data_IF_387931485209
#
_entry.id   IF_387931485209
#
_cell.length_a   1.000
_cell.length_b   1.000
_cell.length_c   1.000
_cell.angle_alpha   90.00
_cell.angle_beta   90.00
_cell.angle_gamma   90.00
#
_symmetry.space_group_name_H-M   'P 1'
#
loop_
_entity.id
_entity.type
_entity.pdbx_description
1 polymer ?
#
# COMPACT_ATOMS: atom_id res chain seq x y z
N UNK A 1 -13.52 -5.10 2.67
CA UNK A 1 -13.86 -6.57 1.92
C UNK A 1 -15.37 -6.52 2.09
N UNK A 2 -15.37 -6.60 3.02
CA UNK A 2 -17.49 -7.04 2.95
C UNK A 2 -18.48 -6.01 2.15
N UNK A 3 -17.77 -4.95 2.36
CA UNK A 3 -18.81 -3.87 1.28
C UNK A 3 -18.66 -4.18 0.10
N UNK A 4 -17.61 -4.83 -0.91
CA UNK A 4 -17.48 -5.52 -1.96
C UNK A 4 -17.52 -6.47 -2.22
N UNK A 5 -18.40 -7.13 -1.31
CA UNK A 5 -19.01 -8.63 -1.27
C UNK A 5 -17.72 -9.65 -1.07
N UNK A 6 -16.92 -9.54 -0.51
CA UNK A 6 -15.03 -10.25 -0.48
C UNK A 6 -15.44 -10.50 0.83
N UNK A 7 -15.54 -11.71 1.22
CA UNK A 7 -15.68 -12.47 2.60
C UNK A 7 -13.64 -11.77 3.08
N UNK A 8 -13.16 -11.78 4.24
CA UNK A 8 -11.51 -11.99 4.39
C UNK A 8 -11.67 -12.96 5.57
N UNK A 9 -11.20 -14.08 5.38
CA UNK A 9 -10.54 -15.18 6.16
C UNK A 9 -9.09 -14.89 6.57
N UNK A 10 -8.27 -13.83 6.33
CA UNK A 10 -7.00 -13.82 6.91
C UNK A 10 -6.72 -12.35 6.31
N UNK A 11 -5.83 -12.21 7.20
CA UNK A 11 -5.20 -10.48 7.57
C UNK A 11 -5.19 -10.52 5.68
N UNK A 12 -5.25 -9.17 5.01
CA UNK A 12 -5.37 -8.77 3.92
C UNK A 12 -3.24 -7.93 4.14
N UNK A 13 -2.70 -8.22 3.51
CA UNK A 13 -1.06 -7.74 3.20
C UNK A 13 -0.97 -6.32 2.48
N UNK A 14 -0.91 -5.37 3.04
CA UNK A 14 -0.68 -4.21 1.98
C UNK A 14 0.74 -3.95 2.17
N UNK A 15 1.18 -3.79 0.79
CA UNK A 15 2.72 -3.74 0.12
C UNK A 15 3.21 -2.04 0.21
N UNK A 16 4.24 -1.57 1.18
CA UNK A 16 4.78 -0.05 0.56
C UNK A 16 5.96 -0.39 0.33
N UNK A 17 7.04 0.59 -0.60
CA UNK A 17 8.37 0.78 -0.55
C UNK A 17 8.33 1.66 0.51
N UNK A 18 8.14 1.96 1.35
CA UNK A 18 8.21 3.06 2.33
C UNK A 18 8.97 2.50 3.48
N UNK A 19 9.84 2.15 3.87
CA UNK A 19 10.19 1.90 5.16
C UNK A 19 10.14 2.24 6.45
N UNK A 20 10.39 3.86 6.37
CA UNK A 20 9.72 4.87 7.36
C UNK A 20 8.16 4.91 7.54
N UNK A 21 7.42 4.32 6.61
CA UNK A 21 5.89 3.98 6.88
C UNK A 21 5.62 3.02 7.87
N UNK A 22 6.56 1.98 7.08
CA UNK A 22 6.35 0.60 7.72
C UNK A 22 7.23 0.70 9.13
N UNK A 23 7.92 1.29 9.73
CA UNK A 23 8.70 1.10 10.81
C UNK A 23 7.88 2.12 11.68
N UNK A 24 7.32 2.85 11.12
CA UNK A 24 6.74 3.79 12.07
C UNK A 24 4.90 3.09 12.24
N UNK A 25 4.35 2.42 11.29
CA UNK A 25 3.57 1.52 11.62
C UNK A 25 3.44 0.53 12.88
N UNK A 26 4.38 -0.02 12.66
CA UNK A 26 4.73 -1.03 13.71
C UNK A 26 5.64 -0.92 15.23
N UNK A 27 6.55 0.55 15.20
CA UNK A 27 6.48 0.79 16.81
C UNK A 27 5.62 2.08 17.03
N UNK A 28 5.23 1.65 18.78
CA UNK A 28 4.01 3.12 19.24
C UNK A 28 4.76 4.25 19.37
N UNK A 29 6.42 4.16 19.80
CA UNK A 29 7.12 5.39 20.43
C UNK A 29 6.91 6.18 19.39
N UNK A 30 7.39 6.09 17.97
CA UNK A 30 7.85 7.25 16.90
C UNK A 30 6.17 7.96 17.00
N UNK A 31 6.41 9.04 17.87
CA UNK A 31 5.48 10.44 17.93
C UNK A 31 5.67 11.69 16.38
N UNK A 32 5.05 11.24 15.41
CA UNK A 32 5.22 12.62 14.45
C UNK A 32 4.21 13.29 14.66
N UNK A 33 4.95 14.43 14.84
CA UNK A 33 4.70 15.92 15.47
C UNK A 33 3.09 16.56 14.84
N UNK A 34 2.95 16.07 13.62
CA UNK A 34 2.00 16.42 13.08
C UNK A 34 0.66 15.56 12.96
N UNK A 35 -0.63 16.71 13.52
CA UNK A 35 -1.79 15.96 13.95
C UNK A 35 -2.59 15.07 12.39
N UNK A 36 -2.06 15.45 11.41
CA UNK A 36 -3.10 15.18 10.41
C UNK A 36 -2.23 13.56 10.28
N UNK A 37 -1.29 13.36 9.86
CA UNK A 37 -0.17 11.80 10.08
C UNK A 37 -0.87 11.13 11.00
N UNK A 38 -1.17 11.53 12.60
CA UNK A 38 -1.88 10.83 13.77
C UNK A 38 -2.85 10.03 13.40
N UNK A 39 -4.12 11.10 12.81
CA UNK A 39 -5.27 9.96 12.56
C UNK A 39 -4.84 8.96 11.60
N UNK A 40 -4.34 8.84 10.58
CA UNK A 40 -4.43 8.00 9.55
C UNK A 40 -3.68 6.60 10.05
N UNK A 41 -1.95 7.53 10.92
CA UNK A 41 -1.52 6.74 11.87
C UNK A 41 -2.14 5.53 12.72
N UNK A 42 -2.85 5.97 13.55
CA UNK A 42 -3.86 5.31 14.48
C UNK A 42 -5.12 4.60 14.17
N UNK A 43 -5.32 4.65 12.86
CA UNK A 43 -6.11 3.85 12.11
C UNK A 43 -5.73 2.51 11.81
N UNK A 44 -4.42 2.78 10.84
CA UNK A 44 -3.53 1.47 10.30
C UNK A 44 -2.57 0.65 11.69
N UNK A 45 -2.33 1.32 12.98
CA UNK A 45 -2.24 0.76 13.51
C UNK A 45 -3.25 -0.13 14.84
N UNK A 46 -4.38 0.54 14.35
CA UNK A 46 -5.59 -0.07 15.11
C UNK A 46 -6.07 -1.79 14.45
N UNK A 47 -5.75 -1.28 12.89
CA UNK A 47 -6.18 -2.65 11.81
C UNK A 47 -5.36 -3.62 11.78
N UNK A 48 -3.68 -2.91 11.98
CA UNK A 48 -2.84 -4.22 12.34
C UNK A 48 -2.74 -4.95 13.57
N UNK A 49 -3.20 -4.45 14.66
CA UNK A 49 -3.42 -5.37 16.40
C UNK A 49 -4.59 -6.05 15.99
N UNK A 50 -5.69 -5.46 15.27
CA UNK A 50 -6.71 -6.02 14.91
C UNK A 50 -6.68 -7.67 14.33
N UNK A 51 -5.11 -7.82 13.65
CA UNK A 51 -5.10 -8.60 12.71
C UNK A 51 -6.00 -8.65 10.96
N UNK A 52 -6.61 -7.73 11.24
CA UNK A 52 -7.09 -7.22 9.43
C UNK A 52 -6.26 -6.87 8.22
N UNK A 53 -5.40 -6.31 8.74
CA UNK A 53 -4.09 -6.26 7.62
C UNK A 53 -3.22 -6.55 8.34
N UNK A 54 -2.08 -6.97 7.43
CA UNK A 54 -0.69 -7.22 7.60
C UNK A 54 0.42 -5.97 7.07
N UNK A 55 1.60 -5.67 7.31
CA UNK A 55 2.10 -4.81 6.26
C UNK A 55 3.76 -5.61 5.49
N UNK A 56 3.90 -5.41 4.79
CA UNK A 56 5.04 -5.88 3.79
C UNK A 56 6.04 -4.66 3.18
N UNK A 57 7.40 -4.86 2.94
CA UNK A 57 8.09 -4.30 2.35
C UNK A 57 8.04 -4.33 0.60
N UNK A 58 7.73 -3.93 -0.37
CA UNK A 58 8.21 -4.35 -1.43
C UNK A 58 9.49 -3.03 -2.25
N UNK A 59 10.03 -3.43 -3.19
CA UNK A 59 10.96 -2.44 -3.13
C UNK A 59 10.07 -1.50 -4.78
N UNK A 60 10.54 -0.10 -4.54
CA UNK A 60 10.25 1.26 -5.58
C UNK A 60 9.53 0.06 -6.55
N UNK A 61 10.61 -0.30 -7.65
CA UNK A 61 10.77 -1.13 -8.64
C UNK A 61 9.74 -2.29 -9.13
N UNK A 62 8.89 -2.76 -7.70
CA UNK A 62 8.09 -3.52 -8.25
C UNK A 62 6.88 -2.94 -7.62
N UNK A 63 6.59 -1.69 -6.63
CA UNK A 63 5.37 -1.04 -6.67
C UNK A 63 4.60 -0.65 -7.40
N UNK A 64 3.84 -1.65 -8.29
CA UNK A 64 2.78 -1.34 -9.06
C UNK A 64 1.79 -0.21 -8.43
N UNK A 65 1.45 -0.04 -7.48
CA UNK A 65 0.80 0.56 -7.06
C UNK A 65 1.30 2.32 -7.21
N UNK A 66 2.60 2.27 -7.89
CA UNK A 66 3.14 3.61 -7.98
C UNK A 66 2.63 4.25 -9.50
N UNK A 67 1.85 2.83 -10.57
CA UNK A 67 1.26 3.33 -11.52
C UNK A 67 0.13 4.41 -11.11
N UNK A 68 -0.48 4.54 -10.50
CA UNK A 68 -1.75 5.16 -10.42
C UNK A 68 -1.04 6.40 -9.13
N UNK A 69 0.22 6.52 -8.97
CA UNK A 69 0.64 7.70 -7.50
C UNK A 69 1.51 8.72 -8.26
N UNK A 70 2.27 8.01 -9.36
CA UNK A 70 3.53 9.17 -9.84
C UNK A 70 3.03 9.12 -10.92
N UNK A 71 3.79 10.02 -11.89
CA UNK A 71 4.35 10.21 -13.05
C UNK A 71 5.84 9.09 -13.60
N UNK A 72 5.29 8.43 -14.27
CA UNK A 72 6.50 7.26 -14.51
C UNK A 72 6.95 7.34 -15.97
N UNK A 73 7.94 7.31 -15.71
CA UNK A 73 8.84 6.68 -17.49
C UNK A 73 8.29 6.00 -18.64
N UNK A 74 7.88 6.23 -19.96
CA UNK A 74 6.96 5.16 -20.47
C UNK A 74 7.06 4.07 -20.30
N UNK A 75 8.42 3.74 -20.12
CA UNK A 75 8.99 2.23 -20.14
C UNK A 75 8.45 1.52 -18.49
N UNK A 76 8.75 2.33 -17.55
CA UNK A 76 8.34 1.62 -16.43
C UNK A 76 6.42 1.62 -16.32
N UNK A 77 6.26 2.67 -17.03
CA UNK A 77 4.60 2.80 -17.40
C UNK A 77 3.71 1.46 -17.93
N UNK A 78 4.74 1.06 -19.01
CA UNK A 78 4.58 -0.45 -19.68
C UNK A 78 4.60 -1.40 -19.17
N UNK A 79 6.08 -1.83 -18.37
CA UNK A 79 6.16 -2.39 -17.59
C UNK A 79 5.30 -3.13 -16.64
N UNK A 80 4.73 -1.91 -15.52
CA UNK A 80 3.64 -1.90 -14.78
C UNK A 80 2.34 -2.13 -15.39
N UNK A 81 1.67 -1.66 -16.41
CA UNK A 81 0.73 -2.23 -17.37
C UNK A 81 0.52 -3.92 -17.82
N UNK A 82 1.51 -4.06 -18.14
CA UNK A 82 1.51 -5.44 -18.54
C UNK A 82 1.89 -6.74 -16.92
N UNK A 83 2.26 -5.85 -16.20
CA UNK A 83 1.90 -6.81 -15.49
C UNK A 83 1.17 -6.87 -14.37
N UNK A 84 0.07 -5.59 -14.37
CA UNK A 84 -1.30 -5.67 -13.79
C UNK A 84 -2.21 -6.45 -15.14
N UNK A 85 -1.94 -6.66 -15.82
CA UNK A 85 -2.80 -7.27 -16.66
C UNK A 85 -3.50 -6.57 -17.83
N UNK A 86 -3.72 -5.00 -17.86
CA UNK A 86 -3.79 -3.92 -18.83
C UNK A 86 -3.23 -4.74 -20.56
N UNK A 87 -4.67 -4.59 -21.03
CA UNK A 87 -4.17 -4.81 -22.81
C UNK A 87 -3.86 -2.93 -23.16
N UNK A 88 -2.81 -3.60 -24.22
CA UNK A 88 -2.53 -2.44 -24.97
C UNK A 88 -3.55 -1.98 -25.22
N UNK A 89 -4.16 -0.67 -25.42
CA UNK A 89 -5.21 0.10 -26.37
C UNK A 89 -4.86 -0.29 -27.43
N UNK A 90 -6.34 -0.84 -28.49
CA UNK A 90 -6.18 -1.06 -29.83
C UNK A 90 -7.31 -0.37 -30.52
N UNK A 91 -6.74 0.96 -31.12
CA UNK A 91 -7.74 1.51 -32.02
C UNK A 91 -8.19 0.80 -33.35
#
# INVERSE_FOLDING_TARGET
>A
MADLGVGQDTANTIYTDSQSALAVARNPVFHARTKHIEVHYHFVRERLSAGEISLAYVPTQDNLADLFTKALSREKLEAFRKALGLLPFVD
#
